data_IF_485380456116
#
_entry.id   IF_485380456116
#
_cell.length_a   1.000
_cell.length_b   1.000
_cell.length_c   1.000
_cell.angle_alpha   90.00
_cell.angle_beta   90.00
_cell.angle_gamma   90.00
#
_symmetry.space_group_name_H-M   'P 1'
#
loop_
_entity.id
_entity.type
_entity.pdbx_description
1 polymer ?
#
# COMPACT_ATOMS: atom_id res chain seq x y z
N UNK A 1 10.89 -27.78 56.92
CA UNK A 1 11.13 -26.90 55.16
C UNK A 1 9.62 -26.59 54.81
N UNK A 2 9.45 -26.11 55.35
CA UNK A 2 7.56 -25.56 54.48
C UNK A 2 7.18 -23.95 54.53
N UNK A 3 7.83 -23.36 55.59
CA UNK A 3 7.98 -21.80 55.25
C UNK A 3 9.13 -20.78 54.66
N UNK A 4 10.27 -21.36 53.84
CA UNK A 4 10.88 -20.55 53.51
C UNK A 4 10.31 -20.55 51.78
N UNK A 5 9.55 -21.48 51.37
CA UNK A 5 9.00 -21.53 49.85
C UNK A 5 7.63 -20.53 49.72
N UNK A 6 7.18 -20.03 50.35
CA UNK A 6 6.20 -18.86 50.88
C UNK A 6 6.40 -17.74 50.98
N UNK A 7 7.73 -17.72 51.41
CA UNK A 7 8.70 -16.10 51.51
C UNK A 7 8.95 -15.78 50.32
N UNK A 8 9.43 -16.82 49.67
CA UNK A 8 10.34 -16.48 48.77
C UNK A 8 8.81 -16.37 47.08
N UNK A 9 8.02 -16.75 47.15
CA UNK A 9 6.77 -16.57 46.00
C UNK A 9 6.26 -15.51 46.81
N UNK A 10 6.39 -14.82 47.54
CA UNK A 10 5.69 -13.39 48.25
C UNK A 10 6.77 -12.31 47.96
N UNK A 11 8.04 -12.68 47.91
CA UNK A 11 8.89 -11.41 47.33
C UNK A 11 8.74 -11.76 45.54
N UNK A 12 8.41 -12.60 44.85
CA UNK A 12 8.50 -12.76 43.43
C UNK A 12 7.47 -12.04 43.10
N UNK A 13 6.23 -12.46 43.91
CA UNK A 13 4.96 -11.44 43.38
C UNK A 13 4.96 -9.90 43.63
N UNK A 14 5.57 -9.41 44.66
CA UNK A 14 5.96 -7.85 45.30
C UNK A 14 6.95 -7.27 43.85
N UNK A 15 7.49 -7.76 42.81
CA UNK A 15 7.83 -6.47 41.84
C UNK A 15 6.64 -6.25 40.94
N UNK A 16 6.55 -5.04 41.40
CA UNK A 16 5.56 -4.54 40.03
C UNK A 16 6.79 -4.29 39.39
N UNK A 17 7.22 -4.73 38.34
CA UNK A 17 7.71 -4.51 36.79
C UNK A 17 6.51 -3.36 36.57
N UNK A 18 5.99 -2.24 36.29
CA UNK A 18 5.45 -1.40 35.23
C UNK A 18 6.06 -1.93 33.70
N UNK A 19 5.84 -3.27 33.37
CA UNK A 19 6.30 -3.60 31.91
C UNK A 19 4.79 -2.35 31.51
N UNK A 20 5.55 -1.56 30.68
CA UNK A 20 4.64 -1.03 29.60
C UNK A 20 4.33 -2.07 28.45
N UNK A 21 3.09 -1.99 28.54
CA UNK A 21 2.28 -3.47 27.94
C UNK A 21 3.07 -3.69 26.34
N UNK A 22 3.49 -2.10 25.93
CA UNK A 22 4.38 -2.37 24.66
C UNK A 22 5.54 -2.13 24.93
N UNK A 23 6.71 -2.87 24.84
CA UNK A 23 8.12 -2.37 24.82
C UNK A 23 8.42 -1.73 23.73
N UNK A 24 7.74 -1.38 22.49
CA UNK A 24 7.67 -0.52 21.25
C UNK A 24 8.22 0.92 21.81
N UNK A 25 9.38 1.01 21.98
CA UNK A 25 10.34 2.36 21.81
C UNK A 25 10.03 3.54 20.90
N UNK A 26 9.99 2.98 19.60
CA UNK A 26 9.58 3.21 18.65
C UNK A 26 8.73 2.84 17.57
N UNK A 27 7.39 2.99 17.10
CA UNK A 27 7.34 1.95 15.79
C UNK A 27 7.74 3.00 14.77
N UNK A 28 9.34 3.10 13.85
CA UNK A 28 9.10 3.13 12.73
C UNK A 28 8.20 2.43 11.49
N UNK A 29 8.63 3.15 10.52
CA UNK A 29 8.11 2.25 9.50
C UNK A 29 8.96 1.52 8.67
N UNK A 30 8.48 -0.19 8.81
CA UNK A 30 9.58 -1.01 7.85
C UNK A 30 9.78 -1.31 6.75
N UNK A 31 11.19 -0.10 6.03
CA UNK A 31 11.53 -0.02 5.21
C UNK A 31 12.55 -1.27 5.19
N UNK A 32 12.25 -2.12 5.23
CA UNK A 32 13.05 -3.37 5.03
C UNK A 32 12.75 -3.69 3.30
N UNK A 33 11.76 -3.80 2.83
CA UNK A 33 11.28 -4.06 1.73
C UNK A 33 11.43 -3.12 0.76
N UNK A 34 11.70 -1.54 1.03
CA UNK A 34 12.40 -0.87 0.08
C UNK A 34 13.82 -0.77 0.45
N UNK A 35 14.59 -0.98 0.80
CA UNK A 35 16.00 -1.37 1.24
C UNK A 35 16.33 -2.35 0.08
N UNK A 36 15.63 -3.33 0.20
CA UNK A 36 16.07 -4.82 -0.83
C UNK A 36 15.90 -4.36 -2.09
N UNK A 37 15.05 -3.31 -2.24
CA UNK A 37 14.66 -2.85 -3.77
C UNK A 37 15.94 -1.69 -4.04
N UNK A 38 16.55 -1.55 -3.43
CA UNK A 38 18.37 -0.28 -3.56
C UNK A 38 17.52 1.24 -3.97
N UNK A 39 16.61 1.62 -3.43
CA UNK A 39 15.39 2.72 -3.44
C UNK A 39 16.42 3.45 -2.31
N UNK A 40 16.46 4.73 -3.33
CA UNK A 40 17.53 6.20 -2.15
C UNK A 40 16.55 7.04 -1.44
N UNK A 41 16.09 6.54 -0.21
CA UNK A 41 14.60 7.53 0.37
C UNK A 41 15.43 8.69 0.63
N UNK A 42 16.39 9.30 1.22
CA UNK A 42 16.63 10.72 1.58
C UNK A 42 16.40 11.84 0.54
N UNK A 43 16.64 11.45 -0.60
CA UNK A 43 16.10 12.45 -1.39
C UNK A 43 14.93 12.38 -1.63
N UNK A 44 13.77 11.59 -1.55
CA UNK A 44 12.40 11.19 -1.67
C UNK A 44 11.71 12.36 -0.03
N UNK A 45 12.54 11.80 0.84
CA UNK A 45 12.18 12.45 2.20
C UNK A 45 12.35 14.15 2.12
N UNK A 46 13.71 14.67 1.11
CA UNK A 46 13.89 15.95 1.20
C UNK A 46 13.14 16.19 0.54
N UNK A 47 12.52 15.77 -0.83
CA UNK A 47 11.03 16.27 -1.24
C UNK A 47 9.89 16.72 -0.82
N UNK A 48 9.68 15.67 -0.37
CA UNK A 48 8.21 15.68 0.42
C UNK A 48 8.20 16.90 2.09
N UNK A 49 9.17 16.68 2.44
CA UNK A 49 9.73 18.22 3.24
C UNK A 49 9.51 19.12 2.55
N UNK A 50 10.26 19.27 1.17
CA UNK A 50 10.18 20.85 0.71
C UNK A 50 9.05 21.35 0.28
N UNK A 51 7.93 20.20 -0.18
CA UNK A 51 6.20 20.28 0.19
C UNK A 51 5.92 20.80 1.40
N UNK A 52 5.96 20.56 2.56
CA UNK A 52 5.13 20.35 3.59
C UNK A 52 5.77 22.01 4.05
N UNK A 53 7.32 22.46 3.90
CA UNK A 53 7.59 22.93 4.37
C UNK A 53 6.63 25.00 3.70
N UNK A 54 6.27 24.72 2.08
CA UNK A 54 5.90 25.50 1.76
C UNK A 54 4.86 26.20 2.70
N UNK A 55 3.69 25.00 3.14
CA UNK A 55 2.84 25.34 4.41
C UNK A 55 3.01 26.37 5.55
N UNK A 56 4.55 25.74 5.98
CA UNK A 56 4.75 26.46 7.44
C UNK A 56 4.53 28.08 7.74
N UNK A 57 4.88 28.48 6.29
CA UNK A 57 4.25 29.96 6.67
C UNK A 57 3.09 30.54 6.84
N UNK A 58 1.85 29.43 7.02
CA UNK A 58 0.69 29.95 7.11
C UNK A 58 -0.11 28.71 8.26
N UNK A 59 0.86 27.01 8.40
CA UNK A 59 0.56 26.16 8.98
C UNK A 59 1.38 25.97 10.07
N UNK A 60 1.10 25.18 10.91
CA UNK A 60 2.04 24.76 11.72
C UNK A 60 2.32 22.92 11.47
N UNK A 61 3.60 23.12 10.08
CA UNK A 61 4.19 21.78 10.21
C UNK A 61 4.88 20.89 10.82
N UNK A 62 4.72 19.89 11.25
CA UNK A 62 5.44 18.99 11.74
C UNK A 62 5.75 17.47 11.42
N UNK A 63 7.06 17.00 11.03
CA UNK A 63 7.43 15.89 10.65
C UNK A 63 6.76 14.62 11.76
N UNK A 64 6.07 13.52 11.85
CA UNK A 64 5.40 12.98 12.54
C UNK A 64 6.34 11.45 12.29
N UNK A 65 6.01 11.15 13.96
CA UNK A 65 6.68 9.06 13.71
C UNK A 65 5.91 8.38 12.95
N UNK A 66 4.36 9.00 13.29
CA UNK A 66 3.03 8.06 12.70
C UNK A 66 2.08 8.86 12.51
N UNK A 67 1.35 8.70 11.60
CA UNK A 67 0.11 9.00 11.25
C UNK A 67 -0.67 8.24 10.94
N UNK A 68 -2.44 7.99 11.02
CA UNK A 68 -3.07 6.74 10.79
C UNK A 68 -2.89 6.67 8.99
N UNK A 69 -2.79 6.04 8.51
CA UNK A 69 -2.75 5.47 6.96
C UNK A 69 -4.22 4.54 6.45
N UNK A 70 -4.82 3.84 7.76
CA UNK A 70 -6.00 3.02 7.37
C UNK A 70 -6.88 2.93 5.97
N UNK A 71 -6.89 4.47 5.63
CA UNK A 71 -7.50 4.54 4.53
C UNK A 71 -6.62 4.09 3.37
N UNK A 72 -5.41 4.78 3.28
CA UNK A 72 -4.57 4.28 2.46
C UNK A 72 -4.34 2.32 2.00
N UNK A 73 -4.33 1.88 3.48
CA UNK A 73 -4.53 0.30 3.33
C UNK A 73 -5.41 -0.03 2.31
N UNK A 74 -6.49 0.57 3.41
CA UNK A 74 -7.82 -0.01 2.47
C UNK A 74 -7.96 0.08 1.21
N UNK A 75 -7.44 1.55 0.77
CA UNK A 75 -7.31 1.89 -0.96
C UNK A 75 -6.80 0.80 -1.53
N UNK A 76 -4.96 0.30 -1.45
CA UNK A 76 -4.48 -1.01 -1.76
C UNK A 76 -4.55 -2.02 -1.50
N UNK A 77 -6.07 -2.78 -0.15
CA UNK A 77 -6.85 -3.85 -0.26
C UNK A 77 -7.83 -4.25 -1.33
N UNK A 78 -8.46 -2.81 -1.62
CA UNK A 78 -9.76 -2.57 -2.69
C UNK A 78 -9.24 -2.49 -4.00
N UNK A 79 -7.85 -2.48 -4.13
CA UNK A 79 -6.76 -2.49 -5.56
C UNK A 79 -6.33 -3.72 -5.68
N UNK A 80 -6.14 -4.85 -4.69
CA UNK A 80 -5.69 -6.30 -4.62
C UNK A 80 -6.95 -7.39 -4.59
N UNK A 81 -8.16 -6.40 -4.49
CA UNK A 81 -9.30 -7.29 -4.59
C UNK A 81 -9.56 -8.08 -6.10
N UNK A 82 -9.93 -9.22 -6.21
CA UNK A 82 -10.56 -9.44 -7.70
C UNK A 82 -11.89 -8.72 -7.93
N UNK A 83 -11.98 -8.78 -9.32
CA UNK A 83 -13.41 -8.00 -9.81
C UNK A 83 -14.66 -9.38 -9.66
N UNK A 84 -15.35 -8.60 -9.17
CA UNK A 84 -16.69 -8.91 -8.67
C UNK A 84 -17.90 -9.90 -10.03
N UNK A 85 -18.51 -10.15 -10.37
CA UNK A 85 -19.31 -10.78 -11.24
C UNK A 85 -19.93 -9.47 -11.49
N UNK A 86 -20.37 -9.19 -11.02
CA UNK A 86 -21.61 -7.21 -10.79
C UNK A 86 -20.86 -6.14 -11.77
N UNK A 87 -19.19 -6.06 -10.87
CA UNK A 87 -18.23 -5.02 -12.15
C UNK A 87 -18.37 -5.72 -13.62
N UNK A 88 -18.21 -7.17 -13.47
CA UNK A 88 -17.74 -8.14 -15.26
C UNK A 88 -19.12 -7.40 -15.70
N UNK A 89 -19.92 -7.55 -15.32
CA UNK A 89 -21.59 -7.57 -15.93
C UNK A 89 -21.79 -5.80 -16.35
N UNK A 90 -21.52 -5.44 -15.48
CA UNK A 90 -21.94 -3.51 -15.03
C UNK A 90 -20.73 -2.67 -16.38
N UNK A 91 -19.47 -3.44 -16.48
CA UNK A 91 -18.31 -3.24 -16.95
C UNK A 91 -17.92 -1.63 -16.05
N UNK A 92 -17.94 -1.83 -14.81
CA UNK A 92 -17.73 -0.51 -13.96
C UNK A 92 -16.90 -1.23 -12.58
N UNK A 93 -15.73 -0.78 -12.30
CA UNK A 93 -15.24 -0.86 -11.03
C UNK A 93 -16.05 0.08 -9.85
N UNK A 94 -16.16 -1.00 -8.80
CA UNK A 94 -16.90 -0.17 -7.49
C UNK A 94 -15.55 0.14 -6.49
N UNK A 95 -14.70 0.87 -7.28
CA UNK A 95 -13.68 1.83 -6.30
C UNK A 95 -13.82 3.35 -7.12
N UNK A 96 -13.28 4.40 -5.93
CA UNK A 96 -12.79 5.45 -6.70
C UNK A 96 -11.68 5.54 -6.89
N UNK A 97 -11.37 5.99 -8.21
CA UNK A 97 -9.64 6.44 -8.44
C UNK A 97 -9.95 8.02 -8.75
N UNK A 98 -11.18 8.38 -8.26
CA UNK A 98 -10.99 10.03 -8.27
C UNK A 98 -9.99 11.23 -7.58
N UNK A 99 -9.23 10.33 -6.67
CA UNK A 99 -8.41 10.70 -5.95
C UNK A 99 -6.86 10.64 -6.36
N UNK A 100 -7.38 9.88 -7.24
CA UNK A 100 -5.87 9.77 -8.07
C UNK A 100 -5.44 11.15 -9.18
N UNK A 101 -4.48 11.91 -8.49
CA UNK A 101 -4.71 13.22 -9.37
C UNK A 101 -3.97 12.97 -10.94
N UNK A 102 -2.81 11.92 -11.02
CA UNK A 102 -1.72 11.25 -12.26
C UNK A 102 -2.07 10.73 -13.55
N UNK A 103 -2.73 11.40 -14.47
CA UNK A 103 -3.68 10.77 -15.22
C UNK A 103 -2.91 9.13 -15.76
N UNK A 104 -1.43 9.11 -15.89
CA UNK A 104 -0.72 7.80 -15.59
C UNK A 104 -1.19 6.85 -14.99
N UNK A 105 -0.62 7.16 -13.54
CA UNK A 105 -0.57 6.31 -12.16
C UNK A 105 -2.20 5.88 -11.97
N UNK A 106 -3.18 6.75 -12.70
CA UNK A 106 -4.54 6.50 -12.42
C UNK A 106 -4.62 5.41 -13.16
N UNK A 107 -4.16 5.59 -15.00
CA UNK A 107 -4.22 4.08 -15.44
C UNK A 107 -3.59 3.54 -15.00
N UNK A 108 -2.36 3.12 -14.39
CA UNK A 108 -1.86 2.13 -13.53
C UNK A 108 -2.95 1.32 -12.72
N UNK A 109 -3.11 2.09 -12.01
CA UNK A 109 -4.23 1.34 -11.18
C UNK A 109 -5.29 1.11 -11.11
N UNK A 110 -5.94 1.65 -12.27
CA UNK A 110 -7.38 0.97 -13.25
C UNK A 110 -6.40 -0.45 -13.69
N UNK A 111 -5.60 -0.23 -14.61
CA UNK A 111 -4.93 -1.85 -14.56
C UNK A 111 -4.59 -3.02 -14.26
N UNK A 112 -4.17 -2.25 -13.17
CA UNK A 112 -4.11 -3.61 -11.51
C UNK A 112 -5.23 -3.71 -10.96
N UNK A 113 -6.36 -2.69 -10.94
CA UNK A 113 -7.48 -3.35 -10.16
C UNK A 113 -8.50 -4.06 -11.22
N UNK A 114 -8.42 -4.36 -12.45
CA UNK A 114 -9.07 -4.71 -13.21
C UNK A 114 -8.10 -6.73 -13.51
N UNK A 115 -6.58 -6.50 -13.45
CA UNK A 115 -6.23 -7.74 -13.43
C UNK A 115 -5.44 -8.43 -12.40
N UNK A 116 -5.14 -7.38 -11.62
CA UNK A 116 -3.94 -7.45 -10.19
C UNK A 116 -4.44 -9.22 -9.77
N UNK A 117 -5.86 -8.84 -8.69
CA UNK A 117 -6.18 -9.17 -8.06
C UNK A 117 -6.92 -11.00 -8.26
N UNK A 118 -7.46 -10.92 -9.79
CA UNK A 118 -7.85 -12.07 -10.70
C UNK A 118 -6.84 -13.07 -10.92
N UNK A 119 -5.31 -11.93 -11.19
CA UNK A 119 -4.33 -12.80 -11.86
C UNK A 119 -3.10 -13.48 -10.74
N UNK A 120 -3.40 -13.60 -9.51
CA UNK A 120 -3.16 -13.30 -8.00
C UNK A 120 -1.81 -12.08 -7.66
N UNK A 121 -1.99 -11.06 -7.94
CA UNK A 121 -0.96 -9.92 -7.65
C UNK A 121 -1.60 -9.30 -6.30
N UNK A 122 -0.99 -8.80 -5.35
CA UNK A 122 -1.10 -8.31 -4.25
C UNK A 122 -0.07 -6.43 -4.41
N UNK A 123 -0.86 -6.17 -3.23
CA UNK A 123 -0.38 -4.78 -3.27
C UNK A 123 -0.55 -3.92 -2.48
N UNK A 124 0.51 -3.46 -1.58
CA UNK A 124 0.21 -2.58 -0.70
C UNK A 124 1.23 -1.24 -0.86
N UNK A 125 1.14 -0.60 0.44
CA UNK A 125 2.09 0.91 0.75
C UNK A 125 2.73 0.83 1.55
N UNK A 126 3.93 0.86 1.06
CA UNK A 126 4.58 0.93 2.71
C UNK A 126 5.51 2.59 2.91
N UNK A 127 4.98 3.16 3.71
CA UNK A 127 5.51 4.34 4.05
C UNK A 127 6.59 5.05 4.56
N UNK A 128 7.51 5.66 4.24
CA UNK A 128 8.70 6.70 4.47
C UNK A 128 8.88 7.50 5.49
N UNK A 129 7.99 8.52 5.20
CA UNK A 129 7.68 9.68 5.49
C UNK A 129 6.32 10.26 6.19
N UNK A 130 5.94 11.11 7.07
CA UNK A 130 4.81 11.59 7.58
C UNK A 130 5.27 13.19 8.27
N UNK A 131 4.32 13.83 7.76
CA UNK A 131 3.99 15.45 8.43
C UNK A 131 3.21 15.81 8.12
N UNK A 132 1.83 15.89 9.73
CA UNK A 132 1.44 16.66 9.80
C UNK A 132 1.46 18.22 9.23
N UNK A 133 0.65 18.93 8.56
CA UNK A 133 0.13 20.68 8.72
C UNK A 133 -0.10 20.64 9.13
N UNK A 134 -1.72 20.41 9.65
CA UNK A 134 -2.61 21.79 10.33
C UNK A 134 -3.68 20.29 10.55
N UNK A 135 -3.86 20.40 11.89
CA UNK A 135 -4.90 19.60 12.66
C UNK A 135 -4.77 18.22 12.04
N UNK A 136 -5.98 17.82 11.43
CA UNK A 136 -6.34 16.65 10.42
C UNK A 136 -5.99 16.48 9.11
N UNK A 137 -4.76 17.49 8.77
CA UNK A 137 -4.29 17.39 7.26
C UNK A 137 -2.98 16.65 7.35
N UNK A 138 -2.63 15.80 6.26
CA UNK A 138 -1.31 15.02 6.63
C UNK A 138 -0.84 14.69 5.34
N UNK A 139 0.56 14.76 5.12
CA UNK A 139 1.11 14.40 3.86
C UNK A 139 1.74 13.28 4.49
N UNK A 140 1.48 12.31 3.85
CA UNK A 140 2.52 10.52 4.06
C UNK A 140 3.01 10.13 2.61
N UNK A 141 4.12 10.15 2.54
CA UNK A 141 5.00 9.62 1.25
C UNK A 141 5.53 8.65 1.81
N UNK A 142 5.26 7.36 0.40
CA UNK A 142 5.93 6.28 0.66
C UNK A 142 6.10 5.46 -1.02
N UNK A 143 5.81 4.01 -1.67
CA UNK A 143 5.88 3.58 -2.34
C UNK A 143 5.41 2.42 -2.71
N UNK A 144 4.61 2.13 -3.61
CA UNK A 144 3.98 0.41 -4.02
C UNK A 144 4.42 -0.37 -3.49
N UNK A 145 4.22 -1.41 -3.09
CA UNK A 145 5.32 -2.83 -3.06
C UNK A 145 3.84 -3.62 -3.73
N UNK A 146 4.39 -4.69 -4.06
CA UNK A 146 3.83 -5.70 -4.80
C UNK A 146 4.40 -7.13 -4.40
N UNK A 147 3.32 -8.55 -4.65
CA UNK A 147 3.67 -9.09 -4.10
C UNK A 147 2.65 -10.34 -5.60
N UNK A 148 3.72 -11.50 -6.16
CA UNK A 148 3.61 -12.34 -7.11
C UNK A 148 3.08 -13.64 -5.97
N UNK A 149 2.55 -14.41 -6.78
CA UNK A 149 1.71 -15.77 -6.99
C UNK A 149 3.04 -16.65 -7.53
N UNK A 150 3.30 -16.10 -8.12
CA UNK A 150 3.65 -16.67 -9.69
C UNK A 150 5.52 -16.45 -9.98
N UNK A 151 5.89 -17.43 -10.93
CA UNK A 151 7.60 -16.41 -12.06
C UNK A 151 6.92 -15.89 -12.55
N UNK A 152 5.87 -16.01 -13.70
CA UNK A 152 5.94 -15.30 -15.06
C UNK A 152 5.11 -14.70 -15.18
N UNK A 153 4.80 -13.40 -16.68
CA UNK A 153 3.84 -12.82 -16.89
C UNK A 153 2.29 -14.39 -17.73
N UNK A 154 3.02 -15.12 -18.42
CA UNK A 154 2.58 -16.15 -18.64
C UNK A 154 1.78 -16.93 -18.19
N UNK A 155 2.01 -17.14 -16.82
CA UNK A 155 1.11 -18.20 -15.77
C UNK A 155 0.21 -17.10 -15.20
N UNK A 156 0.70 -15.98 -14.80
CA UNK A 156 -0.60 -14.44 -14.37
C UNK A 156 -1.55 -14.18 -15.16
N UNK A 157 -1.32 -14.63 -16.61
CA UNK A 157 -2.11 -14.51 -17.38
C UNK A 157 -2.92 -15.70 -17.58
N UNK A 158 -2.61 -16.76 -17.49
CA UNK A 158 -3.38 -18.54 -17.44
C UNK A 158 -4.27 -18.00 -16.08
N UNK A 159 -3.87 -17.54 -14.77
CA UNK A 159 -4.27 -17.85 -13.58
C UNK A 159 -5.56 -16.68 -13.63
N UNK A 160 -5.43 -15.89 -14.77
CA UNK A 160 -6.57 -14.64 -14.79
C UNK A 160 -7.75 -15.33 -15.65
N UNK A 161 -7.09 -16.21 -16.88
CA UNK A 161 -8.17 -17.03 -17.74
C UNK A 161 -9.17 -17.62 -16.68
N UNK A 162 -8.21 -18.13 -16.22
CA UNK A 162 -9.26 -19.57 -15.55
C UNK A 162 -9.64 -19.20 -14.38
N UNK A 163 -9.71 -17.92 -13.71
CA UNK A 163 -10.10 -17.51 -12.78
C UNK A 163 -11.98 -16.58 -13.77
N UNK A 164 -11.22 -16.25 -14.49
CA UNK A 164 -12.81 -15.47 -14.87
C UNK A 164 -13.38 -16.31 -15.83
N UNK A 165 -12.85 -17.32 -16.17
CA UNK A 165 -13.91 -18.31 -16.75
C UNK A 165 -14.39 -19.12 -15.71
N UNK A 166 -13.74 -19.66 -14.87
CA UNK A 166 -14.25 -19.87 -13.51
C UNK A 166 -15.21 -19.23 -13.10
N UNK A 167 -15.75 -17.93 -12.82
CA UNK A 167 -16.33 -17.08 -12.30
C UNK A 167 -17.54 -16.50 -13.54
N UNK A 168 -17.17 -16.56 -14.83
CA UNK A 168 -18.46 -15.93 -15.43
C UNK A 168 -19.10 -17.46 -16.26
N UNK A 169 -18.12 -18.54 -15.80
CA UNK A 169 -19.16 -19.94 -16.44
C UNK A 169 -18.83 -19.92 -18.39
N UNK A 170 -18.20 -18.73 -18.66
CA UNK A 170 -17.87 -18.71 -20.14
C UNK A 170 -16.79 -18.94 -20.40
N UNK A 171 -16.07 -19.56 -21.63
CA UNK A 171 -15.31 -19.96 -22.44
C UNK A 171 -14.57 -18.35 -23.52
N UNK A 172 -13.75 -17.88 -23.48
CA UNK A 172 -13.18 -17.05 -23.95
C UNK A 172 -12.17 -16.86 -24.61
N UNK A 173 -12.68 -16.57 -26.08
CA UNK A 173 -11.96 -16.72 -27.07
C UNK A 173 -10.71 -16.72 -27.24
N UNK A 174 -10.23 -17.52 -27.96
CA UNK A 174 -8.87 -16.85 -28.87
C UNK A 174 -8.12 -15.93 -28.77
N UNK A 175 -8.45 -15.15 -29.27
CA UNK A 175 -8.02 -13.34 -29.74
C UNK A 175 -8.36 -13.14 -28.10
N UNK A 176 -9.76 -13.30 -27.61
CA UNK A 176 -9.61 -12.64 -26.20
C UNK A 176 -8.36 -12.95 -24.93
N UNK A 177 -8.04 -14.08 -25.21
CA UNK A 177 -7.02 -14.92 -24.46
C UNK A 177 -5.74 -13.96 -24.31
N UNK A 178 -4.91 -13.96 -25.99
CA UNK A 178 -3.97 -13.13 -26.63
C UNK A 178 -3.87 -11.99 -25.69
N UNK A 179 -4.86 -11.34 -26.37
CA UNK A 179 -4.84 -9.59 -25.88
C UNK A 179 -4.99 -9.58 -24.11
N UNK A 180 -5.22 -10.55 -23.47
CA UNK A 180 -5.28 -10.49 -21.95
C UNK A 180 -3.77 -10.80 -22.07
N UNK A 181 -3.42 -11.79 -22.05
CA UNK A 181 -1.45 -12.00 -22.33
C UNK A 181 -0.60 -10.86 -22.50
N UNK A 182 -1.14 -10.43 -23.31
CA UNK A 182 -0.33 -9.10 -23.85
C UNK A 182 -0.38 -7.64 -22.28
N UNK A 183 -1.75 -7.54 -22.17
CA UNK A 183 -1.81 -7.07 -21.36
C UNK A 183 -1.22 -7.04 -20.07
N UNK A 184 -1.42 -8.93 -19.39
CA UNK A 184 -0.90 -9.00 -18.54
C UNK A 184 1.11 -9.01 -18.32
N UNK A 185 1.51 -8.73 -19.89
CA UNK A 185 2.88 -8.37 -19.72
C UNK A 185 3.06 -7.33 -19.53
N UNK A 186 2.15 -5.79 -19.88
CA UNK A 186 2.27 -5.05 -19.58
C UNK A 186 1.56 -4.30 -18.10
N UNK A 187 1.39 -5.03 -17.36
CA UNK A 187 0.92 -5.30 -15.78
C UNK A 187 2.35 -5.32 -15.18
N UNK A 188 2.64 -6.40 -15.52
CA UNK A 188 4.02 -6.70 -14.74
C UNK A 188 5.15 -6.53 -15.19
N UNK A 189 5.48 -5.71 -16.42
CA UNK A 189 6.45 -4.91 -16.72
C UNK A 189 6.20 -3.39 -15.41
N UNK A 190 4.93 -2.71 -15.17
CA UNK A 190 4.76 -1.74 -14.65
C UNK A 190 4.93 -2.39 -12.92
N UNK A 191 4.61 -3.39 -12.41
CA UNK A 191 5.00 -3.59 -11.16
C UNK A 191 6.11 -3.90 -10.83
N UNK A 192 7.46 -4.41 -11.94
CA UNK A 192 8.30 -4.85 -11.91
C UNK A 192 9.48 -3.44 -11.64
N UNK A 193 8.82 -2.02 -13.04
CA UNK A 193 9.19 -0.77 -12.50
C UNK A 193 9.00 0.27 -11.49
N UNK A 194 7.81 0.11 -11.01
CA UNK A 194 6.90 0.95 -10.15
C UNK A 194 8.18 1.50 -8.83
N UNK A 195 9.04 2.13 -9.04
CA UNK A 195 9.75 2.27 -8.33
C UNK A 195 9.37 4.25 -7.81
N UNK A 196 8.35 4.40 -7.91
CA UNK A 196 7.70 6.37 -8.02
C UNK A 196 7.81 6.13 -6.58
N UNK A 197 8.19 7.41 -5.94
CA UNK A 197 7.95 7.80 -4.90
C UNK A 197 6.40 8.08 -4.93
N UNK A 198 5.15 7.75 -3.95
CA UNK A 198 3.70 8.59 -4.27
C UNK A 198 3.62 9.08 -3.36
N UNK A 199 2.68 10.50 -2.69
CA UNK A 199 2.64 11.01 -2.31
C UNK A 199 1.36 11.27 -2.12
N UNK A 200 0.83 10.91 -0.52
CA UNK A 200 -0.98 10.68 -0.28
C UNK A 200 -1.12 12.22 0.53
N UNK A 201 -2.10 12.98 0.25
CA UNK A 201 -2.59 13.91 1.15
C UNK A 201 -4.15 13.21 1.40
N UNK A 202 -3.92 13.36 3.11
CA UNK A 202 -4.81 12.69 3.95
C UNK A 202 -5.62 14.32 4.85
N UNK A 203 -7.07 14.18 4.95
CA UNK A 203 -8.08 14.85 5.32
C UNK A 203 -8.72 14.53 6.30
N UNK A 204 -8.67 14.97 7.58
CA UNK A 204 -9.53 14.19 8.29
C UNK A 204 -9.19 12.00 8.32
N UNK A 205 -8.09 11.61 8.03
CA UNK A 205 -7.97 10.18 7.69
C UNK A 205 -8.25 9.39 6.65
N UNK A 206 -9.27 10.71 5.53
CA UNK A 206 -9.38 10.23 4.12
C UNK A 206 -8.09 10.41 3.27
N UNK A 207 -7.72 9.82 2.24
CA UNK A 207 -7.42 10.36 1.05
C UNK A 207 -8.29 11.60 0.77
N UNK A 208 -7.58 12.45 0.51
CA UNK A 208 -8.49 13.54 -0.56
C UNK A 208 -7.46 13.51 -1.70
N UNK A 209 -6.33 13.37 -2.10
CA UNK A 209 -5.45 13.03 -3.38
C UNK A 209 -4.08 12.34 -3.32
N UNK A 210 -3.79 11.90 -4.42
CA UNK A 210 -2.78 11.29 -4.80
C UNK A 210 -1.96 11.68 -6.22
N UNK A 211 -0.70 11.62 -5.77
CA UNK A 211 0.38 12.12 -6.83
C UNK A 211 1.34 11.08 -6.63
N UNK A 212 2.16 11.01 -7.86
CA UNK A 212 4.02 10.74 -7.88
C UNK A 212 5.15 12.10 -8.07
N UNK A 213 5.96 11.45 -7.37
CA UNK A 213 7.52 12.65 -7.71
C UNK A 213 7.81 12.34 -9.38
N UNK A 214 7.85 13.89 -9.76
CA UNK A 214 8.23 13.40 -11.32
C UNK A 214 9.83 13.39 -11.06
N UNK A 215 10.48 12.58 -11.48
CA UNK A 215 11.86 12.60 -11.75
C UNK A 215 12.57 13.07 -12.84
N UNK A 216 12.81 14.32 -12.77
CA UNK A 216 13.79 15.50 -14.03
C UNK A 216 14.81 15.21 -14.34
#
# INVERSE_FOLDING_TARGET
>A
MRKIIVVALAVLLSFQSTAGAFGIKSIAPDTSVIAERGIDTESDKEYLKSIADKYASLFVVKQEEYVDISDIDRFYAELSKPMTIEELDNGKINMSLGVVSDKRLKNSFNQFKVLGGLAGYETWFEPVIYFNIYRDISLVGGYSCYKKTYENPDDASWIYITSLESLTKEILSYNTRIKLCERMKGLDNFINTDNKFKIFLLKDGKIDSVWERDYI
#
